data_IF_658407432566
#
_entry.id   IF_658407432566
#
_cell.length_a   1.000
_cell.length_b   1.000
_cell.length_c   1.000
_cell.angle_alpha   90.00
_cell.angle_beta   90.00
_cell.angle_gamma   90.00
#
_symmetry.space_group_name_H-M   'P 1'
#
loop_
_entity.id
_entity.type
_entity.pdbx_description
1 polymer ?
#
# COMPACT_ATOMS: atom_id res chain seq x y z
N UNK A 1 -31.39 5.35 12.33
CA UNK A 1 -31.32 6.33 10.77
C UNK A 1 -31.73 4.86 10.00
N UNK A 2 -32.65 5.15 9.24
CA UNK A 2 -33.24 4.22 7.94
C UNK A 2 -32.31 4.47 7.15
N UNK A 3 -31.78 2.90 6.97
CA UNK A 3 -30.53 3.04 5.47
C UNK A 3 -32.02 2.61 4.32
N UNK A 4 -31.61 3.06 3.40
CA UNK A 4 -32.91 2.57 2.00
C UNK A 4 -31.63 1.47 1.16
N UNK A 5 -31.72 0.29 1.04
CA UNK A 5 -31.18 -0.46 0.10
C UNK A 5 -30.96 -0.13 -1.06
N UNK A 6 -30.09 -0.37 -1.76
CA UNK A 6 -29.11 0.35 -2.76
C UNK A 6 -29.16 -1.14 -3.92
N UNK A 7 -28.47 -2.30 -3.44
CA UNK A 7 -28.73 -3.25 -3.67
C UNK A 7 -29.90 -3.90 -3.60
N UNK A 8 -30.81 -4.68 -4.22
CA UNK A 8 -32.03 -5.33 -3.75
C UNK A 8 -31.67 -6.90 -4.67
N UNK A 9 -32.21 -8.44 -3.66
CA UNK A 9 -32.12 -9.43 -4.65
C UNK A 9 -32.24 -10.33 -3.49
N UNK A 10 -32.41 -11.52 -4.23
CA UNK A 10 -32.61 -12.88 -3.02
C UNK A 10 -31.58 -12.69 -1.94
N UNK A 11 -32.39 -13.22 -0.55
CA UNK A 11 -31.64 -12.94 0.80
C UNK A 11 -31.71 -14.30 1.21
N UNK A 12 -32.09 -15.21 0.83
CA UNK A 12 -32.28 -16.72 1.35
C UNK A 12 -33.19 -16.65 2.07
N UNK A 13 -34.11 -15.40 2.58
CA UNK A 13 -35.34 -15.66 3.85
C UNK A 13 -36.41 -14.96 3.04
N UNK A 14 -37.61 -15.08 3.74
CA UNK A 14 -38.93 -14.52 3.32
C UNK A 14 -39.27 -14.25 1.69
N UNK A 15 -39.12 -15.31 1.05
CA UNK A 15 -39.25 -15.71 -0.37
C UNK A 15 -40.20 -14.98 -1.23
N UNK A 16 -41.29 -15.19 -0.58
CA UNK A 16 -42.58 -14.61 -0.82
C UNK A 16 -42.50 -12.55 -0.45
N UNK A 17 -41.75 -12.09 0.13
CA UNK A 17 -41.91 -10.63 -0.02
C UNK A 17 -41.28 -10.23 -0.97
N UNK A 18 -42.04 -9.05 -1.47
CA UNK A 18 -41.89 -8.18 -2.79
C UNK A 18 -40.81 -7.66 -3.11
N UNK A 19 -40.69 -7.16 -1.01
CA UNK A 19 -39.68 -6.00 -1.44
C UNK A 19 -37.84 -6.63 -0.47
N UNK A 20 -37.07 -6.15 -0.19
CA UNK A 20 -35.91 -6.46 1.03
C UNK A 20 -36.61 -6.31 2.19
N UNK A 21 -36.47 -7.41 3.30
CA UNK A 21 -36.80 -7.39 4.48
C UNK A 21 -36.84 -6.03 4.91
N UNK A 22 -37.67 -5.71 6.05
CA UNK A 22 -37.14 -4.29 6.78
C UNK A 22 -35.94 -4.43 7.96
N UNK A 23 -35.84 -6.21 8.32
CA UNK A 23 -34.71 -6.48 9.51
C UNK A 23 -33.48 -6.03 9.06
N UNK A 24 -32.92 -5.33 10.00
CA UNK A 24 -31.39 -5.18 9.51
C UNK A 24 -30.62 -6.58 10.37
N UNK A 25 -29.77 -7.18 9.49
CA UNK A 25 -29.04 -6.49 8.83
C UNK A 25 -29.57 -7.20 7.39
N UNK A 26 -30.32 -7.93 7.35
CA UNK A 26 -30.94 -8.76 6.13
C UNK A 26 -31.30 -7.64 5.18
N UNK A 27 -31.75 -6.60 5.50
CA UNK A 27 -32.57 -5.06 4.43
C UNK A 27 -31.05 -4.98 3.65
N UNK A 28 -30.44 -4.75 3.97
CA UNK A 28 -29.04 -4.34 3.34
C UNK A 28 -28.20 -5.37 2.62
N UNK A 29 -28.42 -6.48 2.89
CA UNK A 29 -27.92 -8.13 2.37
C UNK A 29 -28.39 -8.42 0.85
N UNK A 30 -27.80 -8.29 -0.17
CA UNK A 30 -28.64 -8.61 -1.47
C UNK A 30 -27.86 -10.08 -1.98
N UNK A 31 -28.43 -11.23 -2.29
CA UNK A 31 -27.55 -12.34 -2.80
C UNK A 31 -27.17 -12.98 -1.62
N UNK A 32 -26.31 -14.27 -2.00
CA UNK A 32 -25.59 -15.29 -1.23
C UNK A 32 -24.33 -14.42 -0.62
N UNK A 33 -24.57 -13.88 0.37
CA UNK A 33 -23.00 -13.66 1.06
C UNK A 33 -21.79 -14.14 0.61
N UNK A 34 -20.90 -13.65 0.36
CA UNK A 34 -19.76 -14.26 0.46
C UNK A 34 -18.52 -14.83 1.38
N UNK A 35 -18.88 -15.86 1.63
CA UNK A 35 -18.43 -17.17 3.15
C UNK A 35 -16.96 -17.10 3.37
N UNK A 36 -16.74 -17.01 1.59
CA UNK A 36 -15.30 -17.72 1.68
C UNK A 36 -14.45 -16.16 1.98
N UNK A 37 -15.14 -14.90 1.53
CA UNK A 37 -14.75 -13.71 2.17
C UNK A 37 -14.15 -13.41 3.14
N UNK A 38 -15.73 -13.84 3.76
CA UNK A 38 -15.74 -13.26 5.55
C UNK A 38 -14.66 -14.41 6.63
N UNK A 39 -14.35 -15.52 6.18
CA UNK A 39 -13.91 -16.32 6.35
C UNK A 39 -12.49 -16.01 6.45
N UNK A 40 -12.19 -15.51 5.04
CA UNK A 40 -10.36 -14.68 5.05
C UNK A 40 -10.39 -13.72 6.01
N UNK A 41 -11.04 -12.78 5.74
CA UNK A 41 -11.04 -11.73 6.49
C UNK A 41 -11.04 -12.19 8.07
N UNK A 42 -12.05 -12.98 8.57
CA UNK A 42 -11.63 -13.58 9.99
C UNK A 42 -9.87 -14.23 10.54
N UNK A 43 -9.60 -14.96 9.67
CA UNK A 43 -7.96 -15.40 9.50
C UNK A 43 -7.12 -14.42 9.53
N UNK A 44 -7.17 -13.27 8.63
CA UNK A 44 -6.53 -11.82 8.62
C UNK A 44 -6.87 -11.11 10.11
N UNK A 45 -7.71 -11.28 10.76
CA UNK A 45 -7.84 -10.02 11.99
C UNK A 45 -7.28 -11.37 13.23
N UNK A 46 -7.20 -12.74 13.30
CA UNK A 46 -6.44 -13.21 14.02
C UNK A 46 -4.98 -13.18 14.35
N UNK A 47 -4.81 -13.30 12.86
CA UNK A 47 -3.24 -12.98 12.01
C UNK A 47 -2.83 -11.95 12.99
N UNK A 48 -3.25 -10.54 12.90
CA UNK A 48 -3.15 -9.35 13.06
C UNK A 48 -2.98 -9.31 14.77
N UNK A 49 -4.31 -10.29 15.63
CA UNK A 49 -4.25 -10.19 16.72
C UNK A 49 -2.88 -10.80 17.25
N UNK A 50 -2.73 -11.88 17.16
CA UNK A 50 -1.47 -12.87 17.62
C UNK A 50 -0.56 -12.18 17.26
N UNK A 51 -0.01 -11.53 15.83
CA UNK A 51 0.86 -11.32 15.54
C UNK A 51 1.28 -9.30 16.69
N UNK A 52 0.40 -8.89 16.74
CA UNK A 52 0.23 -7.59 17.67
C UNK A 52 0.26 -6.38 16.67
N UNK A 53 -0.46 -5.91 16.49
CA UNK A 53 -0.82 -4.69 15.46
C UNK A 53 0.69 -3.23 16.33
N UNK A 54 1.88 -3.15 17.14
CA UNK A 54 2.73 -2.62 17.97
C UNK A 54 3.68 -3.15 17.10
N UNK A 55 3.08 -4.46 16.74
CA UNK A 55 4.90 -5.44 17.00
C UNK A 55 5.23 -5.50 15.14
N UNK A 56 3.78 -5.34 14.29
CA UNK A 56 3.84 -5.49 13.20
C UNK A 56 4.55 -3.59 12.44
N UNK A 57 3.58 -2.87 13.21
CA UNK A 57 4.00 -1.39 13.19
C UNK A 57 5.43 -1.19 13.36
N UNK A 58 5.81 -2.09 14.12
CA UNK A 58 7.51 -1.38 15.11
C UNK A 58 8.71 -2.27 13.13
N UNK A 59 8.60 -3.20 13.46
CA UNK A 59 9.17 -4.43 11.89
C UNK A 59 9.18 -3.28 10.99
N UNK A 60 7.57 -2.97 10.37
CA UNK A 60 7.96 -2.19 9.17
C UNK A 60 8.09 -0.85 8.91
N UNK A 61 8.18 -0.22 10.15
CA UNK A 61 8.89 0.64 10.48
C UNK A 61 10.22 1.27 10.58
N UNK A 62 11.24 0.17 11.32
CA UNK A 62 12.40 0.01 10.94
C UNK A 62 12.58 -0.36 9.32
N UNK A 63 12.33 -1.20 8.73
CA UNK A 63 12.62 -1.60 7.29
C UNK A 63 12.66 -0.03 6.64
N UNK A 64 11.56 0.74 6.38
CA UNK A 64 11.02 1.50 5.92
C UNK A 64 12.77 2.72 6.37
N UNK A 65 12.92 2.95 8.08
CA UNK A 65 13.60 3.52 8.27
C UNK A 65 15.32 3.30 7.42
N UNK A 66 15.22 2.53 7.92
CA UNK A 66 16.77 1.53 7.30
C UNK A 66 16.49 1.94 5.90
N UNK A 67 15.88 1.50 4.75
CA UNK A 67 15.91 2.07 3.29
C UNK A 67 16.09 3.64 3.53
N UNK A 68 15.42 4.43 4.02
CA UNK A 68 15.49 5.54 3.83
C UNK A 68 16.84 6.21 4.25
N UNK A 69 17.16 5.87 5.58
CA UNK A 69 19.06 6.17 5.88
C UNK A 69 20.01 5.61 5.07
N UNK A 70 19.65 4.64 4.37
CA UNK A 70 20.48 3.81 3.43
C UNK A 70 20.97 4.69 2.22
N UNK A 71 19.48 5.12 1.39
CA UNK A 71 19.41 6.03 0.70
C UNK A 71 19.29 7.57 0.36
N UNK A 72 19.11 8.53 1.24
CA UNK A 72 18.95 9.75 1.90
C UNK A 72 20.18 10.61 1.55
N UNK A 73 20.64 9.85 1.05
CA UNK A 73 22.36 11.24 0.99
C UNK A 73 22.80 10.74 0.00
N UNK A 74 22.76 9.78 -0.70
CA UNK A 74 23.27 9.41 -2.21
C UNK A 74 23.00 10.50 -3.12
N UNK A 75 23.87 10.49 -4.02
CA UNK A 75 23.99 11.70 -5.16
C UNK A 75 22.69 10.97 -6.18
N UNK A 76 22.44 11.83 -6.65
CA UNK A 76 21.35 11.85 -7.79
C UNK A 76 19.67 11.23 -7.16
N UNK A 77 19.92 11.26 -5.61
CA UNK A 77 18.78 10.44 -4.98
C UNK A 77 17.74 11.82 -4.66
N UNK A 78 16.51 12.13 -4.64
CA UNK A 78 15.97 13.05 -4.17
C UNK A 78 14.45 12.02 -3.58
N UNK A 79 14.55 11.95 -2.05
CA UNK A 79 13.53 11.57 -1.14
C UNK A 79 12.41 12.42 -1.25
N UNK A 80 10.62 12.23 -1.79
CA UNK A 80 9.96 12.61 -1.68
C UNK A 80 8.90 12.08 0.19
N UNK A 81 9.12 13.66 0.29
CA UNK A 81 7.99 14.25 1.28
C UNK A 81 9.04 14.25 2.71
N UNK A 82 8.37 14.52 4.60
CA UNK A 82 9.03 14.82 5.50
C UNK A 82 9.71 13.56 6.43
N UNK A 83 10.58 13.48 6.22
CA UNK A 83 10.86 12.33 7.82
C UNK A 83 11.27 12.54 9.04
N UNK A 84 10.73 13.89 9.20
CA UNK A 84 11.45 14.21 10.45
C UNK A 84 10.03 13.84 11.71
N UNK A 85 8.89 13.51 11.26
CA UNK A 85 7.81 12.77 11.87
C UNK A 85 8.17 11.15 11.99
N UNK A 86 7.99 10.91 13.23
CA UNK A 86 7.85 9.36 13.39
C UNK A 86 6.64 8.72 13.17
N UNK A 87 5.36 9.37 12.82
CA UNK A 87 4.09 9.21 13.01
C UNK A 87 4.01 9.03 11.78
N UNK A 88 4.17 7.81 10.61
CA UNK A 88 4.19 7.96 9.49
C UNK A 88 3.59 6.15 9.01
N UNK A 89 3.68 6.46 7.54
CA UNK A 89 3.25 4.91 7.14
C UNK A 89 4.58 4.09 6.25
N UNK A 90 4.76 2.81 6.85
CA UNK A 90 6.14 2.47 5.89
C UNK A 90 6.29 2.18 4.55
N UNK A 91 6.46 3.55 3.91
CA UNK A 91 6.55 4.08 2.85
C UNK A 91 7.30 5.12 2.43
N UNK A 92 8.37 4.58 1.60
CA UNK A 92 9.72 5.86 1.33
C UNK A 92 9.29 5.65 -0.47
N UNK A 93 8.94 7.24 -1.03
CA UNK A 93 8.80 7.83 -2.29
C UNK A 93 10.13 8.61 -2.74
N UNK A 94 10.27 8.26 -3.56
CA UNK A 94 12.18 8.62 -4.35
C UNK A 94 12.08 8.91 -5.85
N UNK A 95 12.68 9.73 -6.24
CA UNK A 95 13.13 10.04 -7.95
C UNK A 95 14.76 9.55 -7.61
N UNK A 96 15.42 9.36 -9.11
CA UNK A 96 16.85 9.49 -9.07
C UNK A 96 17.22 10.05 -10.41
N UNK A 97 17.83 11.29 -10.63
CA UNK A 97 18.35 11.78 -11.01
C UNK A 97 17.02 12.58 -12.00
N UNK A 98 16.78 12.96 -13.05
CA UNK A 98 15.99 13.11 -13.98
C UNK A 98 14.95 11.83 -14.47
N UNK A 99 15.31 11.21 -14.27
CA UNK A 99 14.91 9.75 -14.71
C UNK A 99 13.21 9.72 -14.65
N UNK A 100 12.26 9.18 -15.77
CA UNK A 100 11.37 9.34 -15.59
C UNK A 100 10.82 7.68 -14.41
N UNK A 101 9.63 7.92 -13.34
CA UNK A 101 10.26 6.58 -12.42
C UNK A 101 9.48 5.81 -13.21
N UNK A 102 8.80 5.18 -14.00
CA UNK A 102 8.61 4.43 -14.36
C UNK A 102 9.90 3.15 -15.12
N UNK A 103 10.86 4.11 -15.77
CA UNK A 103 11.98 3.63 -16.35
C UNK A 103 12.83 3.00 -14.92
N UNK A 104 12.65 3.65 -13.59
CA UNK A 104 13.60 3.19 -12.91
C UNK A 104 12.74 1.91 -11.73
N UNK A 105 11.72 1.71 -12.19
CA UNK A 105 10.58 0.73 -12.15
C UNK A 105 10.79 -0.37 -12.55
N UNK A 106 10.81 -0.27 -14.07
CA UNK A 106 11.35 -1.34 -14.80
C UNK A 106 12.46 -1.88 -14.77
N UNK A 107 13.54 -0.72 -14.36
CA UNK A 107 14.45 -1.65 -14.36
C UNK A 107 15.20 -2.45 -12.63
N UNK A 108 14.51 -1.70 -11.57
CA UNK A 108 14.21 -2.64 -10.64
C UNK A 108 13.55 -4.01 -10.63
N UNK A 109 12.69 -3.87 -11.24
CA UNK A 109 12.06 -5.28 -11.69
C UNK A 109 12.55 -6.29 -12.50
N UNK A 110 13.59 -5.79 -13.43
CA UNK A 110 14.05 -6.68 -14.32
C UNK A 110 15.34 -6.59 -14.41
N UNK A 111 16.19 -6.07 -13.57
CA UNK A 111 17.56 -6.42 -13.21
C UNK A 111 18.04 -6.80 -11.57
N UNK A 112 16.93 -6.51 -11.01
CA UNK A 112 17.04 -6.44 -9.01
C UNK A 112 15.99 -7.87 -8.93
N UNK A 113 15.18 -7.93 -9.71
CA UNK A 113 13.38 -8.13 -9.07
C UNK A 113 12.87 -8.00 -7.98
N UNK A 114 13.28 -6.52 -7.96
CA UNK A 114 12.40 -5.89 -7.31
C UNK A 114 10.82 -4.79 -7.73
N UNK A 115 9.92 -4.89 -7.09
CA UNK A 115 8.74 -4.90 -7.59
C UNK A 115 8.34 -3.35 -6.41
N UNK A 116 8.33 -2.75 -7.13
CA UNK A 116 8.01 -1.47 -6.94
C UNK A 116 6.67 -0.33 -7.41
N UNK A 117 6.25 0.66 -7.17
CA UNK A 117 5.03 1.36 -7.72
C UNK A 117 5.99 2.64 -8.32
N UNK A 118 5.61 3.02 -9.48
CA UNK A 118 6.23 4.30 -10.41
C UNK A 118 4.61 5.13 -10.50
N UNK A 119 4.77 6.24 -10.77
CA UNK A 119 3.98 7.63 -11.50
C UNK A 119 3.41 8.34 -10.33
N UNK A 120 1.87 8.45 -10.54
CA UNK A 120 1.54 9.72 -9.50
C UNK A 120 0.79 8.58 -8.55
N UNK A 121 0.88 7.38 -8.10
CA UNK A 121 0.12 7.02 -7.08
C UNK A 121 -1.47 7.80 -6.90
N UNK A 122 -2.07 7.73 -8.07
CA UNK A 122 -3.84 8.24 -7.51
C UNK A 122 -3.79 9.42 -6.91
N UNK A 123 -2.50 10.26 -6.72
CA UNK A 123 -2.52 11.34 -5.70
C UNK A 123 -2.57 12.58 -6.59
N UNK A 124 -2.83 12.98 -7.24
CA UNK A 124 -2.32 14.37 -8.37
C UNK A 124 -1.43 15.47 -7.38
N UNK A 125 -2.74 15.89 -6.72
CA UNK A 125 -2.46 17.04 -5.87
C UNK A 125 -0.98 17.03 -4.57
N UNK A 126 -1.09 15.76 -4.13
CA UNK A 126 0.59 15.33 -3.81
C UNK A 126 1.84 15.46 -4.67
N UNK A 127 1.72 15.53 -5.85
CA UNK A 127 2.57 15.38 -6.84
C UNK A 127 2.72 16.67 -7.26
N UNK A 128 1.84 17.54 -7.26
CA UNK A 128 1.74 18.85 -7.46
C UNK A 128 2.74 19.72 -6.25
N UNK A 129 2.40 19.33 -5.15
CA UNK A 129 2.81 19.69 -3.96
C UNK A 129 4.31 19.45 -3.75
N UNK A 130 4.68 17.97 -4.08
CA UNK A 130 5.99 17.80 -4.30
C UNK A 130 6.96 18.14 -5.38
N UNK A 131 6.36 18.56 -6.63
CA UNK A 131 6.94 19.25 -7.50
C UNK A 131 7.49 18.11 -8.65
N UNK A 132 6.56 16.54 -8.47
CA UNK A 132 6.90 15.83 -9.24
C UNK A 132 6.00 15.09 -10.13
N UNK A 133 4.56 16.23 -10.61
CA UNK A 133 3.64 15.91 -12.00
C UNK A 133 4.62 15.39 -13.11
N UNK A 134 5.35 16.00 -13.71
CA UNK A 134 6.00 15.23 -14.68
C UNK A 134 6.72 13.85 -14.89
N UNK A 135 7.66 13.60 -13.65
CA UNK A 135 8.36 12.29 -12.97
C UNK A 135 7.97 11.35 -13.15
N UNK A 136 7.09 11.81 -12.13
CA UNK A 136 6.41 10.56 -11.12
C UNK A 136 7.11 10.43 -9.77
N UNK A 137 6.75 9.42 -9.18
CA UNK A 137 7.97 9.31 -8.36
C UNK A 137 7.96 7.49 -8.14
N UNK A 138 9.67 7.09 -7.81
CA UNK A 138 8.90 5.53 -7.19
C UNK A 138 8.94 5.34 -5.76
N UNK A 139 7.97 4.40 -5.48
CA UNK A 139 6.80 4.06 -4.22
C UNK A 139 7.73 2.85 -3.55
N UNK A 140 8.70 2.64 -2.58
CA UNK A 140 9.15 1.64 -1.73
C UNK A 140 7.93 1.58 -0.77
N UNK A 141 7.30 0.33 -0.63
CA UNK A 141 6.11 -0.21 0.58
C UNK A 141 6.81 -1.11 0.96
N UNK A 142 7.08 -1.31 2.48
CA UNK A 142 7.44 -2.29 3.03
C UNK A 142 6.17 -2.41 3.68
N UNK A 143 6.46 -4.38 4.09
CA UNK A 143 5.36 -4.86 4.85
C UNK A 143 5.72 -6.23 6.05
N UNK A 144 4.91 -6.67 6.64
CA UNK A 144 5.35 -7.43 7.89
C UNK A 144 6.15 -8.34 7.35
N UNK A 145 6.05 -8.66 5.84
CA UNK A 145 6.45 -10.29 5.20
C UNK A 145 8.17 -9.81 4.60
N UNK A 146 8.18 -8.53 4.56
CA UNK A 146 9.53 -8.02 4.01
C UNK A 146 11.01 -8.12 5.14
N UNK A 147 12.38 -8.56 4.43
CA UNK A 147 12.88 -9.19 5.53
C UNK A 147 14.04 -7.68 5.40
N UNK A 148 15.56 -7.71 6.62
CA UNK A 148 16.19 -6.48 5.91
C UNK A 148 17.29 -7.12 5.11
N UNK A 149 17.42 -8.24 4.54
CA UNK A 149 18.35 -8.46 3.41
C UNK A 149 17.76 -8.01 2.33
N UNK A 150 16.10 -8.03 2.27
CA UNK A 150 15.61 -7.80 1.27
C UNK A 150 15.33 -5.82 0.67
N UNK A 151 15.45 -5.38 1.88
CA UNK A 151 15.54 -3.79 2.13
C UNK A 151 17.04 -3.74 1.64
N UNK A 152 18.43 -4.01 2.25
CA UNK A 152 19.23 -4.21 2.00
C UNK A 152 19.65 -4.39 0.54
N UNK A 153 19.14 -5.25 -0.25
CA UNK A 153 19.12 -5.08 -1.66
C UNK A 153 18.81 -3.89 -2.15
N UNK A 154 17.64 -3.60 -1.77
CA UNK A 154 16.53 -2.55 -2.28
C UNK A 154 17.66 -1.23 -2.20
N UNK A 155 17.80 -1.21 -1.06
CA UNK A 155 19.19 -0.22 -0.74
C UNK A 155 20.52 -0.34 -1.95
N UNK A 156 21.26 -1.23 -2.51
CA UNK A 156 22.00 -1.78 -3.29
C UNK A 156 22.10 -0.86 -4.70
N UNK A 157 20.70 -2.00 -5.42
CA UNK A 157 19.80 -1.27 -6.40
C UNK A 157 19.51 0.18 -6.70
N UNK A 158 19.73 1.14 -6.02
CA UNK A 158 18.93 2.49 -5.67
C UNK A 158 20.28 3.27 -5.62
N UNK A 159 21.27 2.69 -5.30
CA UNK A 159 22.94 3.14 -5.30
C UNK A 159 23.70 2.86 -6.24
N UNK A 160 23.26 1.79 -7.09
CA UNK A 160 23.53 1.75 -8.52
C UNK A 160 23.22 2.16 -9.24
N UNK A 161 21.82 2.78 -9.54
CA UNK A 161 20.73 3.21 -10.74
C UNK A 161 21.11 4.45 -10.32
N UNK A 162 21.49 5.14 -9.15
CA UNK A 162 21.95 6.61 -9.10
C UNK A 162 23.36 6.93 -9.39
N UNK A 163 24.22 6.07 -9.64
CA UNK A 163 25.69 6.54 -10.48
C UNK A 163 25.90 6.13 -11.83
N UNK A 164 24.53 5.65 -12.26
CA UNK A 164 24.52 5.48 -13.78
C UNK A 164 24.10 6.90 -14.66
#
# INVERSE_FOLDING_TARGET
VDIRPWCVGGTGVQTFLPSQPPQYPTRLEAGTRNGHGIAGLLAAVHFIQEAGMDAIRTHELALARRFYEGVKDVDGVRICGDFSDPVRAPVVALNIRNEESSIIADALAEDYAIAVRAGAHCAPRMHEALGTVEQGAVRFSFGYYNTEEETDAAIAAVRELAEQ
#
